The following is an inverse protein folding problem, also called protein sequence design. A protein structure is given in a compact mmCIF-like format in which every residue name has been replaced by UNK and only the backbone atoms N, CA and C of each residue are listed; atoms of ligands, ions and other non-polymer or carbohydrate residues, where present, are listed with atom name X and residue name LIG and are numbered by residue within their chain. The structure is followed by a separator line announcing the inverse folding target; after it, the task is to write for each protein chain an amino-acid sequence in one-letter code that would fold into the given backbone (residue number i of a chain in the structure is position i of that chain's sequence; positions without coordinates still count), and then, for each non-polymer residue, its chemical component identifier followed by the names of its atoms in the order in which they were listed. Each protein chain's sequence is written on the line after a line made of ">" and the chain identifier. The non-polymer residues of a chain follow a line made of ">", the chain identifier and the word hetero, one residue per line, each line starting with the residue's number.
data_IF_505314998080
#
_entry.id   IF_505314998080
#
_cell.length_a   1.000
_cell.length_b   1.000
_cell.length_c   1.000
_cell.angle_alpha   90.00
_cell.angle_beta   90.00
_cell.angle_gamma   90.00
#
_symmetry.space_group_name_H-M   'P 1'
#
loop_
_entity.id
_entity.type
_entity.pdbx_description
1 polymer ?
#
# COMPACT_ATOMS: atom_id res chain seq x y z
N UNK A 1 10.22 -2.80 20.16
CA UNK A 1 9.70 -3.72 19.32
C UNK A 1 9.27 -3.08 18.15
N UNK A 2 9.65 -3.68 16.58
CA UNK A 2 8.57 -3.03 15.62
C UNK A 2 8.12 -2.32 15.50
N UNK A 3 7.50 -1.34 15.11
CA UNK A 3 6.35 -0.61 15.06
C UNK A 3 5.32 -0.29 13.79
N UNK A 4 4.41 -0.74 13.95
CA UNK A 4 3.25 -0.42 11.99
C UNK A 4 3.53 1.01 11.92
N UNK A 5 3.26 1.69 12.92
CA UNK A 5 3.17 3.03 12.97
C UNK A 5 3.70 3.71 13.26
N UNK A 6 5.13 3.50 13.72
CA UNK A 6 6.32 4.42 14.40
C UNK A 6 5.90 5.11 14.79
N UNK A 7 6.98 6.71 14.62
CA UNK A 7 6.49 7.79 15.74
C UNK A 7 5.57 8.76 14.48
N UNK A 8 4.35 8.18 13.58
CA UNK A 8 3.42 8.75 13.00
C UNK A 8 2.33 9.34 14.03
N UNK A 9 2.34 8.81 15.21
CA UNK A 9 1.46 9.20 15.90
C UNK A 9 1.47 8.75 17.22
N UNK A 10 1.09 9.37 18.39
CA UNK A 10 1.14 9.15 19.56
C UNK A 10 0.10 9.33 20.37
N UNK A 11 0.15 8.93 22.15
CA UNK A 11 -1.60 8.91 22.71
C UNK A 11 -1.98 10.34 22.48
N UNK A 12 -3.17 10.06 22.46
CA UNK A 12 -4.54 10.81 22.03
C UNK A 12 -4.50 11.57 20.58
N UNK A 13 -3.57 11.27 19.63
CA UNK A 13 -3.93 11.55 18.12
C UNK A 13 -5.02 10.92 17.77
N UNK A 14 -6.01 11.62 16.98
CA UNK A 14 -6.93 11.37 16.09
C UNK A 14 -6.06 10.86 15.09
N UNK A 15 -7.05 9.51 14.73
CA UNK A 15 -6.52 8.74 13.52
C UNK A 15 -7.91 8.29 12.65
N UNK A 16 -7.92 8.21 11.64
CA UNK A 16 -8.66 8.27 10.56
C UNK A 16 -8.58 6.66 10.23
N UNK A 17 -9.58 5.48 9.51
CA UNK A 17 -9.43 4.93 9.24
C UNK A 17 -10.45 4.63 8.42
N UNK A 18 -10.13 4.90 6.66
CA UNK A 18 -10.62 4.93 5.54
C UNK A 18 -10.60 3.73 4.69
N UNK A 19 -11.91 2.64 4.60
CA UNK A 19 -11.64 0.99 4.38
C UNK A 19 -12.40 0.52 3.94
N UNK A 20 -12.57 0.36 2.27
CA UNK A 20 -13.71 -0.21 1.32
C UNK A 20 -14.11 -1.01 1.47
N UNK A 21 -15.08 -2.05 1.74
CA UNK A 21 -15.73 -2.98 1.94
C UNK A 21 -15.42 -3.88 0.46
N UNK A 22 -14.41 -4.30 0.22
CA UNK A 22 -14.07 -5.71 -0.72
C UNK A 22 -15.27 -6.82 -0.80
N UNK A 23 -15.31 -7.04 -1.90
CA UNK A 23 -16.24 -8.50 -2.09
C UNK A 23 -15.54 -9.43 -2.33
N UNK A 24 -13.71 -9.35 -1.80
CA UNK A 24 -12.97 -10.44 -1.80
C UNK A 24 -12.59 -10.62 -0.12
N UNK A 25 -13.15 -9.17 0.79
CA UNK A 25 -13.05 -9.43 2.15
C UNK A 25 -13.60 -10.32 2.70
N UNK A 26 -13.26 -11.04 3.39
CA UNK A 26 -14.05 -12.40 4.02
C UNK A 26 -14.95 -11.78 4.87
N UNK A 27 -16.14 -12.08 4.63
CA UNK A 27 -17.82 -11.62 5.37
C UNK A 27 -17.85 -11.43 6.82
N UNK A 28 -17.85 -10.47 7.96
CA UNK A 28 -17.96 -10.08 9.20
C UNK A 28 -16.41 -10.29 9.26
N UNK A 29 -15.29 -9.61 9.16
CA UNK A 29 -14.38 -9.56 9.55
C UNK A 29 -13.54 -8.65 9.29
N UNK A 30 -12.62 -7.67 9.51
CA UNK A 30 -11.71 -7.12 9.02
C UNK A 30 -10.12 -7.84 8.51
N UNK A 31 -9.28 -7.27 7.31
CA UNK A 31 -8.37 -7.78 6.81
C UNK A 31 -7.18 -7.49 7.98
N UNK A 32 -6.16 -8.81 8.12
CA UNK A 32 -5.59 -8.49 9.17
C UNK A 32 -4.53 -7.69 9.58
N UNK A 33 -4.16 -6.99 8.08
CA UNK A 33 -3.17 -5.65 8.31
C UNK A 33 -3.96 -4.33 9.09
N UNK A 34 -5.37 -4.78 8.73
CA UNK A 34 -6.47 -3.21 9.50
C UNK A 34 -6.12 -3.77 10.91
N UNK A 35 -6.54 -5.19 11.21
CA UNK A 35 -6.94 -5.36 12.64
C UNK A 35 -5.51 -5.34 13.34
N UNK A 36 -4.37 -5.42 12.33
CA UNK A 36 -3.21 -5.43 13.53
C UNK A 36 -2.77 -3.70 13.84
N UNK A 37 -2.83 -2.87 12.85
CA UNK A 37 -2.79 -1.66 12.73
C UNK A 37 -3.75 -1.15 13.69
N UNK A 38 -5.53 -1.38 13.96
CA UNK A 38 -6.41 -0.89 15.11
C UNK A 38 -5.61 -1.40 16.09
N UNK A 39 -5.25 -2.51 16.63
CA UNK A 39 -4.46 -2.82 17.58
C UNK A 39 -3.73 -2.09 18.11
N UNK A 40 -2.56 -1.77 17.14
CA UNK A 40 -1.02 -0.95 17.79
C UNK A 40 -1.63 0.19 17.95
N UNK A 41 -2.54 0.60 17.22
CA UNK A 41 -3.19 2.39 17.51
C UNK A 41 -3.77 2.43 18.85
N UNK A 42 -4.32 1.35 19.77
CA UNK A 42 -5.24 0.95 20.86
C UNK A 42 -4.25 0.92 21.78
N UNK A 43 -2.75 0.28 21.40
CA UNK A 43 -1.99 0.06 22.50
C UNK A 43 -1.37 1.25 22.82
N UNK A 44 -0.92 2.22 21.46
CA UNK A 44 -0.77 3.87 21.84
C UNK A 44 -1.65 4.59 22.00
N UNK A 45 -2.70 4.47 22.69
CA UNK A 45 -3.79 5.17 23.29
C UNK A 45 -4.44 6.03 22.36
N UNK A 46 -4.31 5.92 20.81
CA UNK A 46 -4.90 7.00 20.12
C UNK A 46 -6.10 7.14 20.19
N UNK A 47 -6.73 8.04 19.83
CA UNK A 47 -8.25 8.43 19.67
C UNK A 47 -8.51 7.99 17.92
N UNK A 48 -9.17 6.56 17.91
CA UNK A 48 -9.41 5.45 16.10
C UNK A 48 -11.00 5.84 15.62
N UNK A 49 -10.95 6.85 14.58
CA UNK A 49 -12.37 6.33 13.89
C UNK A 49 -12.48 5.77 12.51
N UNK A 50 -13.32 5.21 12.15
CA UNK A 50 -13.50 4.55 10.50
C UNK A 50 -14.70 4.81 10.31
N UNK A 51 -14.64 4.33 8.91
CA UNK A 51 -16.08 4.45 7.60
C UNK A 51 -15.40 4.00 6.44
N UNK A 52 -16.37 3.65 5.54
CA UNK A 52 -16.40 2.94 4.58
C UNK A 52 -15.86 4.55 3.48
N UNK A 53 -14.87 4.32 2.07
CA UNK A 53 -14.52 5.10 1.83
C UNK A 53 -15.80 6.50 0.95
N UNK A 54 -17.66 5.74 0.75
CA UNK A 54 -18.17 6.65 0.53
C UNK A 54 -18.74 7.61 1.80
N UNK A 55 -18.07 7.41 3.03
CA UNK A 55 -18.46 7.89 4.24
C UNK A 55 -17.90 8.84 4.69
N UNK A 56 -16.52 8.87 3.84
CA UNK A 56 -15.12 9.55 4.23
C UNK A 56 -15.52 11.48 4.40
N UNK A 57 -16.66 11.59 3.30
CA UNK A 57 -16.81 13.77 3.88
C UNK A 57 -18.19 13.77 4.75
N UNK A 58 -18.89 12.45 5.23
CA UNK A 58 -20.04 12.90 6.30
C UNK A 58 -18.70 12.07 8.11
N UNK A 59 -18.17 11.67 7.96
CA UNK A 59 -17.06 11.45 9.01
C UNK A 59 -16.10 12.12 8.94
N UNK A 60 -15.76 12.98 8.15
CA UNK A 60 -14.91 13.99 8.45
C UNK A 60 -15.53 15.71 9.16
N UNK A 61 -16.68 15.56 8.81
CA UNK A 61 -17.99 17.12 9.36
C UNK A 61 -18.32 16.45 10.23
N UNK A 62 -18.01 14.80 10.76
CA UNK A 62 -18.87 14.53 12.46
C UNK A 62 -17.51 14.91 13.28
N UNK A 63 -16.50 15.13 12.98
CA UNK A 63 -15.41 14.87 13.83
C UNK A 63 -15.01 16.71 14.36
N UNK A 64 -14.72 16.57 15.42
CA UNK A 64 -14.36 18.34 15.91
C UNK A 64 -13.18 18.68 15.41
N UNK A 65 -12.30 17.87 15.10
CA UNK A 65 -11.01 18.45 14.18
C UNK A 65 -10.33 17.71 13.04
N UNK A 66 -9.59 17.93 12.86
CA UNK A 66 -9.05 17.05 11.32
C UNK A 66 -8.32 15.58 12.02
N UNK A 67 -8.12 14.99 11.51
CA UNK A 67 -7.49 13.83 11.87
C UNK A 67 -5.93 13.95 11.92
N UNK A 68 -5.07 13.51 12.88
CA UNK A 68 -3.61 13.82 12.52
C UNK A 68 -3.26 12.89 10.97
N UNK A 69 -3.61 11.62 11.62
CA UNK A 69 -3.12 10.46 10.61
C UNK A 69 -4.36 9.59 9.74
N UNK A 70 -4.72 9.58 8.54
CA UNK A 70 -5.18 8.97 7.44
C UNK A 70 -4.48 7.80 7.58
N UNK A 71 -5.23 6.78 7.45
CA UNK A 71 -4.98 5.51 6.97
C UNK A 71 -5.85 4.64 6.11
N UNK A 72 -5.45 4.60 4.55
CA UNK A 72 -6.35 3.62 4.22
C UNK A 72 -5.91 2.58 3.37
N UNK A 73 -6.76 1.48 1.91
CA UNK A 73 -6.29 0.55 1.03
C UNK A 73 -5.53 1.49 0.06
N UNK A 74 -4.85 1.08 -0.34
CA UNK A 74 -4.24 1.44 -1.57
C UNK A 74 -4.76 1.51 -2.69
N UNK A 75 -5.51 0.77 -2.99
CA UNK A 75 -7.17 1.00 -4.16
C UNK A 75 -7.49 2.10 -4.09
N UNK A 76 -7.41 2.83 -2.89
CA UNK A 76 -8.76 4.34 -2.91
C UNK A 76 -7.90 5.10 -2.55
N UNK A 77 -6.86 5.01 -2.42
CA UNK A 77 -5.55 6.04 -1.79
C UNK A 77 -5.88 7.49 -2.50
N UNK A 78 -6.06 7.43 -3.81
CA UNK A 78 -6.34 8.97 -4.72
C UNK A 78 -7.83 9.53 -3.86
N UNK A 79 -8.70 8.72 -4.02
CA UNK A 79 -10.00 9.58 -3.68
C UNK A 79 -10.09 10.37 -2.36
N UNK A 80 -9.29 9.22 -1.59
CA UNK A 80 -9.14 9.86 0.03
C UNK A 80 -8.38 11.25 -0.11
N UNK A 81 -6.99 11.04 -0.96
CA UNK A 81 -5.88 12.10 -0.58
C UNK A 81 -7.06 13.48 -1.51
N UNK A 82 -7.88 13.27 -2.22
CA UNK A 82 -8.33 14.39 -2.78
C UNK A 82 -9.60 14.64 -1.94
N UNK A 83 -9.65 14.22 -0.77
CA UNK A 83 -10.57 14.50 -0.04
C UNK A 83 -10.60 14.80 1.52
N UNK A 84 -9.27 14.00 1.94
CA UNK A 84 -8.74 14.76 2.79
C UNK A 84 -8.29 15.94 3.50
N UNK A 85 -8.28 16.43 5.05
CA UNK A 85 -8.08 17.82 5.17
C UNK A 85 -6.59 18.03 4.55
N UNK A 86 -6.26 19.05 4.56
CA UNK A 86 -4.42 19.68 4.18
C UNK A 86 -3.77 19.02 5.23
N UNK A 87 -4.43 19.37 6.36
CA UNK A 87 -3.15 19.34 7.43
C UNK A 87 -2.97 17.98 8.19
N UNK A 88 -3.87 16.43 7.51
CA UNK A 88 -3.81 15.24 7.86
C UNK A 88 -3.00 15.28 7.12
N UNK A 89 -1.57 13.94 7.78
CA UNK A 89 -0.91 13.26 7.01
C UNK A 89 -1.99 11.54 6.55
N UNK A 90 -1.60 11.12 5.16
CA UNK A 90 -1.95 10.24 4.63
C UNK A 90 -1.04 8.96 4.80
N UNK A 91 -1.37 8.07 4.69
CA UNK A 91 -0.92 6.93 4.29
C UNK A 91 -1.72 5.35 4.00
N UNK A 92 -0.72 4.43 3.51
CA UNK A 92 -1.45 3.43 3.40
C UNK A 92 -1.59 2.22 4.06
N UNK A 93 -2.29 1.20 4.40
CA UNK A 93 -1.91 -0.01 4.96
C UNK A 93 -0.93 -0.76 4.97
N UNK A 94 -0.71 -0.86 3.23
CA UNK A 94 0.22 -1.75 2.67
C UNK A 94 1.32 -0.93 2.58
N UNK A 95 1.81 0.26 2.70
CA UNK A 95 2.86 0.96 3.21
C UNK A 95 3.24 0.83 4.59
N UNK A 96 2.74 1.01 5.24
CA UNK A 96 2.78 0.61 7.04
C UNK A 96 3.09 -0.71 7.14
N UNK A 97 2.19 -1.61 6.46
CA UNK A 97 3.00 -2.89 6.77
C UNK A 97 4.62 -3.38 5.78
N UNK A 98 4.47 -2.60 4.51
CA UNK A 98 5.85 -2.79 4.14
C UNK A 98 7.24 -2.34 4.99
N UNK A 99 7.02 -0.89 5.66
CA UNK A 99 8.00 -0.75 6.49
C UNK A 99 7.75 -1.13 8.23
N UNK A 100 7.19 -2.19 8.23
CA UNK A 100 7.08 -3.25 9.58
C UNK A 100 7.53 -4.36 8.88
N UNK A 101 7.68 -4.71 7.65
CA UNK A 101 8.16 -6.01 7.64
C UNK A 101 9.74 -5.99 6.74
N UNK A 102 9.67 -4.78 6.54
CA UNK A 102 10.94 -4.49 5.81
C UNK A 102 11.63 -3.15 5.89
N UNK A 103 12.43 -2.99 4.91
CA UNK A 103 13.52 -1.44 5.33
C UNK A 103 12.27 -0.58 4.21
N UNK A 104 11.82 0.61 4.90
CA UNK A 104 10.81 1.32 4.06
C UNK A 104 12.10 2.28 3.50
N UNK A 105 12.98 2.23 3.66
CA UNK A 105 13.73 3.78 3.22
C UNK A 105 14.51 2.58 2.08
N UNK A 106 15.28 1.42 2.04
CA UNK A 106 15.49 0.54 0.86
C UNK A 106 14.48 0.63 -0.11
N UNK A 107 13.08 0.35 0.22
CA UNK A 107 11.71 0.07 -0.75
C UNK A 107 11.57 2.14 -1.13
N UNK A 108 11.83 2.87 -0.73
CA UNK A 108 11.49 4.72 -1.28
C UNK A 108 12.81 4.82 -2.29
N UNK A 109 14.10 4.18 -2.22
CA UNK A 109 15.26 4.75 -2.98
C UNK A 109 15.04 3.82 -4.26
N UNK A 110 14.78 2.31 -4.03
CA UNK A 110 14.28 1.41 -4.82
C UNK A 110 13.71 1.82 -5.90
N UNK A 111 12.06 2.19 -5.26
CA UNK A 111 11.08 2.99 -5.81
C UNK A 111 11.39 4.01 -7.26
N UNK A 112 12.52 4.58 -6.47
CA UNK A 112 12.98 5.52 -7.44
C UNK A 112 13.75 5.25 -8.84
N UNK A 113 14.47 3.89 -9.00
CA UNK A 113 14.87 3.16 -9.96
C UNK A 113 13.39 3.20 -10.75
N UNK A 114 12.27 3.52 -11.18
CA UNK A 114 11.24 3.10 -12.22
C UNK A 114 11.04 4.34 -12.67
N UNK A 115 12.15 5.68 -12.18
CA UNK A 115 12.43 6.57 -13.44
C UNK A 115 13.22 6.70 -13.72
N UNK A 116 14.17 5.58 -13.89
CA UNK A 116 15.63 5.52 -14.44
C UNK A 116 15.45 4.33 -15.75
N UNK A 117 14.32 3.65 -16.12
CA UNK A 117 13.84 2.51 -16.61
C UNK A 117 13.88 3.13 -18.18
N UNK A 118 14.45 2.38 -19.04
CA UNK A 118 14.46 2.58 -20.15
C UNK A 118 13.78 1.70 -20.95
N UNK A 119 13.25 1.60 -22.55
CA UNK A 119 12.55 0.60 -23.40
C UNK A 119 13.45 -0.55 -23.35
N UNK A 120 15.07 -0.05 -23.22
CA UNK A 120 15.70 -1.74 -23.17
C UNK A 120 16.01 -2.02 -21.83
N UNK A 121 15.18 -1.43 -20.58
CA UNK A 121 15.52 -2.38 -19.49
C UNK A 121 14.89 -3.51 -19.29
N UNK A 122 15.48 -4.25 -17.76
CA UNK A 122 14.76 -5.60 -18.10
C UNK A 122 14.14 -5.64 -16.46
N UNK A 123 12.66 -5.64 -16.58
CA UNK A 123 12.64 -6.04 -14.89
C UNK A 123 11.74 -6.74 -14.62
N UNK A 124 12.22 -7.40 -13.09
CA UNK A 124 11.60 -8.97 -12.79
C UNK A 124 10.26 -8.24 -11.73
N UNK A 125 9.05 -8.99 -11.72
CA UNK A 125 7.93 -8.95 -11.29
C UNK A 125 8.09 -10.40 -10.04
N UNK A 126 8.54 -10.62 -9.06
CA UNK A 126 8.36 -11.52 -7.90
C UNK A 126 7.47 -11.75 -7.02
N UNK A 127 6.12 -12.54 -7.25
CA UNK A 127 4.72 -12.83 -6.54
C UNK A 127 5.27 -13.93 -5.57
N UNK A 128 5.21 -13.62 -3.98
CA UNK A 128 5.09 -14.51 -2.84
C UNK A 128 4.24 -15.37 -3.10
N UNK A 129 2.81 -14.93 -4.03
CA UNK A 129 2.15 -16.39 -3.85
C UNK A 129 1.62 -16.81 -5.07
N UNK A 130 1.31 -18.40 -4.51
CA UNK A 130 0.88 -19.45 -6.07
C UNK A 130 -0.28 -19.65 -6.32
N UNK A 131 -1.16 -18.44 -5.97
CA UNK A 131 -2.39 -18.61 -6.30
C UNK A 131 -2.93 -17.92 -7.92
N UNK A 132 -3.91 -19.03 -8.53
CA UNK A 132 -4.08 -18.28 -9.56
C UNK A 132 -4.45 -17.51 -9.87
N UNK A 133 -4.35 -16.13 -11.28
CA UNK A 133 -4.77 -15.18 -11.13
C UNK A 133 -6.02 -14.65 -11.07
N UNK A 134 -6.43 -13.22 -10.69
CA UNK A 134 -7.62 -13.25 -10.81
C UNK A 134 -7.45 -12.52 -12.27
N UNK A 135 -8.73 -11.88 -12.94
CA UNK A 135 -9.02 -11.33 -14.24
C UNK A 135 -8.01 -9.27 -14.06
N UNK A 136 -7.58 -9.15 -12.77
CA UNK A 136 -7.21 -7.75 -12.70
C UNK A 136 -6.05 -7.86 -11.63
N UNK A 137 -5.32 -8.65 -11.47
CA UNK A 137 -4.03 -8.84 -10.81
C UNK A 137 -3.53 -7.92 -10.81
N UNK A 138 -2.69 -7.51 -10.00
CA UNK A 138 -1.97 -6.16 -9.34
C UNK A 138 -0.70 -6.32 -10.50
N UNK A 139 0.21 -7.69 -10.05
CA UNK A 139 1.25 -7.92 -10.33
C UNK A 139 1.28 -8.16 -12.22
N UNK A 140 0.59 -9.08 -12.33
CA UNK A 140 0.97 -9.42 -13.52
C UNK A 140 0.09 -8.64 -14.53
N UNK A 141 -0.91 -7.60 -14.54
CA UNK A 141 -1.92 -6.81 -15.30
C UNK A 141 -1.41 -5.30 -15.04
N UNK A 142 -2.24 -4.92 -13.84
CA UNK A 142 -1.67 -3.38 -13.62
C UNK A 142 -0.79 -2.79 -13.14
N UNK A 143 0.57 -3.70 -12.93
CA UNK A 143 2.21 -3.36 -13.00
C UNK A 143 2.58 -3.10 -14.27
N UNK A 144 2.61 -3.90 -14.70
CA UNK A 144 3.36 -3.85 -16.51
C UNK A 144 2.68 -3.13 -17.28
N UNK A 145 1.27 -2.80 -17.11
CA UNK A 145 0.61 -1.62 -18.11
C UNK A 145 1.18 -0.56 -17.76
N UNK A 146 1.08 -0.41 -16.14
CA UNK A 146 1.56 0.84 -15.86
C UNK A 146 3.16 1.65 -16.26
N UNK A 147 3.92 0.46 -16.17
CA UNK A 147 5.21 0.19 -16.41
C UNK A 147 5.51 0.50 -17.95
N UNK A 148 4.99 -0.59 -19.00
CA UNK A 148 4.78 -0.31 -20.04
C UNK A 148 4.40 1.63 -20.92
N UNK A 149 3.33 2.09 -19.82
CA UNK A 149 2.65 3.43 -20.59
C UNK A 149 3.67 4.37 -19.66
N UNK A 150 4.78 3.99 -18.61
CA UNK A 150 5.40 5.66 -18.40
C UNK A 150 7.03 5.12 -19.36
N UNK A 151 7.13 4.05 -19.43
CA UNK A 151 8.57 3.62 -20.15
C UNK A 151 8.51 3.67 -21.52
N UNK A 152 7.78 2.55 -22.06
CA UNK A 152 7.39 2.20 -23.59
C UNK A 152 7.11 0.60 -23.45
N UNK A 153 6.69 0.20 -24.67
CA UNK A 153 6.03 -1.34 -24.76
C UNK A 153 6.88 -1.95 -25.16
N UNK A 154 8.08 -1.96 -25.42
CA UNK A 154 9.60 -2.28 -25.76
C UNK A 154 10.19 -2.98 -24.36
N UNK A 155 9.57 -2.77 -23.22
CA UNK A 155 9.78 -2.87 -21.78
C UNK A 155 10.04 -4.25 -21.68
N UNK A 156 11.20 -4.99 -21.10
CA UNK A 156 10.80 -6.29 -21.43
C UNK A 156 10.46 -6.67 -19.69
N UNK A 157 10.00 -7.95 -19.58
CA UNK A 157 9.34 -7.82 -18.12
C UNK A 157 9.41 -9.55 -18.05
N UNK A 158 9.76 -9.69 -17.17
CA UNK A 158 9.85 -11.12 -16.12
C UNK A 158 9.05 -11.19 -15.03
N UNK A 159 8.44 -12.40 -15.44
CA UNK A 159 7.22 -12.63 -13.78
C UNK A 159 7.69 -13.97 -13.17
N UNK A 160 7.67 -13.97 -11.94
CA UNK A 160 8.27 -15.57 -11.48
C UNK A 160 6.88 -15.57 -10.18
N UNK A 161 6.96 -16.76 -9.67
CA UNK A 161 5.95 -16.93 -8.41
C UNK A 161 6.65 -17.92 -7.34
N UNK A 162 6.30 -17.67 -6.31
CA UNK A 162 6.81 -18.49 -4.95
C UNK A 162 8.23 -18.63 -4.90
N UNK A 163 8.45 -20.24 -5.65
CA UNK A 163 9.53 -20.80 -5.20
C UNK A 163 10.93 -20.37 -6.80
N UNK A 164 9.73 -19.96 -7.55
CA UNK A 164 10.73 -20.01 -9.02
C UNK A 164 11.47 -18.78 -8.86
N UNK A 165 11.66 -17.89 -7.94
CA UNK A 165 13.20 -16.94 -7.92
C UNK A 165 14.43 -17.06 -8.61
N UNK A 166 14.93 -16.15 -9.95
CA UNK A 166 16.18 -16.45 -10.36
C UNK A 166 17.14 -17.08 -9.55
N UNK A 167 18.04 -17.66 -9.57
CA UNK A 167 19.74 -17.30 -8.62
C UNK A 167 20.52 -16.53 -9.12
N UNK A 168 20.27 -16.03 -10.43
CA UNK A 168 21.05 -15.23 -10.89
C UNK A 168 20.20 -14.03 -11.07
N UNK A 169 20.09 -12.73 -10.53
CA UNK A 169 19.33 -11.32 -11.07
C UNK A 169 20.36 -10.22 -11.94
N UNK A 170 21.55 -10.29 -11.70
CA UNK A 170 22.24 -9.66 -12.69
C UNK A 170 21.60 -8.83 -14.00
N UNK A 171 20.56 -9.40 -14.59
CA UNK A 171 20.52 -8.74 -15.98
C UNK A 171 19.02 -7.96 -15.62
N UNK A 172 18.65 -7.74 -14.13
CA UNK A 172 17.23 -7.09 -13.80
C UNK A 172 17.67 -5.29 -13.53
N UNK A 173 17.43 -4.75 -14.21
CA UNK A 173 17.78 -3.18 -13.47
C UNK A 173 16.46 -2.84 -12.77
N UNK A 174 15.24 -3.57 -12.32
CA UNK A 174 14.43 -3.07 -11.40
C UNK A 174 13.71 -4.80 -10.88
N UNK A 175 13.26 -4.88 -9.61
CA UNK A 175 12.69 -5.79 -9.21
C UNK A 175 11.65 -5.39 -8.22
N UNK A 176 10.33 -6.09 -8.56
CA UNK A 176 9.50 -5.62 -7.77
C UNK A 176 9.08 -6.97 -7.14
N UNK A 177 8.79 -6.60 -6.01
CA UNK A 177 8.24 -7.67 -5.33
C UNK A 177 7.20 -7.40 -4.11
#
# INVERSE_FOLDING_TARGET
>A
QPSITGDLVSENDLVLLVMPQDIQAPKGRLILPQVQTMRELLDKKCLITSCTTDKLPQTLKALAYPPKLIITDSQVFKTVYEQKPAESLLTSFSVLMAGYKGDIRQFVEGASAIDRLTENSCVLIAEACAHAPMTEDIGRVKIPRLLRKKVGEALHIDMVSGSDFPKDLSKYDLIIH
#
